data_IF_333306722512
#
_entry.id   IF_333306722512
#
_cell.length_a   1.000
_cell.length_b   1.000
_cell.length_c   1.000
_cell.angle_alpha   90.00
_cell.angle_beta   90.00
_cell.angle_gamma   90.00
#
_symmetry.space_group_name_H-M   'P 1'
#
loop_
_entity.id
_entity.type
_entity.pdbx_description
1 polymer ?
#
# COMPACT_ATOMS: atom_id res chain seq x y z
N UNK A 1 -49.42 -7.32 -8.26
CA UNK A 1 -48.48 -7.89 -8.85
C UNK A 1 -47.37 -6.98 -8.75
N UNK A 2 -46.18 -7.51 -8.00
CA UNK A 2 -45.10 -7.00 -6.98
C UNK A 2 -43.93 -6.88 -8.33
N UNK A 3 -43.71 -5.67 -8.69
CA UNK A 3 -42.38 -5.50 -9.35
C UNK A 3 -41.24 -5.92 -8.82
N UNK A 4 -40.77 -6.80 -9.14
CA UNK A 4 -39.61 -7.09 -8.53
C UNK A 4 -38.44 -6.39 -9.53
N UNK A 5 -37.99 -5.31 -8.84
CA UNK A 5 -36.66 -4.86 -9.28
C UNK A 5 -35.28 -5.88 -8.91
N UNK A 6 -34.98 -6.08 -9.99
CA UNK A 6 -33.71 -6.60 -10.43
C UNK A 6 -32.94 -5.49 -10.50
N UNK A 7 -32.13 -5.17 -9.19
CA UNK A 7 -31.21 -4.31 -9.25
C UNK A 7 -30.12 -5.17 -9.81
N UNK A 8 -29.69 -4.97 -11.32
CA UNK A 8 -28.48 -5.19 -11.64
C UNK A 8 -27.46 -4.93 -10.77
N UNK A 9 -26.88 -6.12 -10.19
CA UNK A 9 -25.38 -5.63 -9.53
C UNK A 9 -24.54 -5.30 -10.54
N UNK A 10 -24.09 -3.79 -10.48
CA UNK A 10 -23.41 -3.60 -10.94
C UNK A 10 -22.06 -4.28 -11.01
N UNK A 11 -21.53 -5.13 -12.15
CA UNK A 11 -20.18 -5.54 -11.90
C UNK A 11 -19.54 -4.66 -11.50
N UNK A 12 -18.37 -5.14 -10.45
CA UNK A 12 -17.27 -4.16 -9.80
C UNK A 12 -16.56 -4.27 -10.18
N UNK A 13 -15.59 -3.00 -10.93
CA UNK A 13 -14.96 -2.85 -11.64
C UNK A 13 -13.57 -3.51 -11.40
N UNK A 14 -12.68 -4.36 -11.73
CA UNK A 14 -11.35 -4.59 -12.02
C UNK A 14 -10.53 -3.90 -10.73
N UNK A 15 -9.67 -4.56 -10.05
CA UNK A 15 -8.73 -3.51 -9.20
C UNK A 15 -7.81 -2.80 -9.86
N UNK A 16 -7.52 -3.44 -11.20
CA UNK A 16 -6.51 -2.28 -12.32
C UNK A 16 -6.89 -0.85 -12.24
N UNK A 17 -8.56 -0.79 -12.43
CA UNK A 17 -9.62 0.63 -12.71
C UNK A 17 -9.06 1.69 -11.33
N UNK A 18 -8.64 0.63 -10.42
CA UNK A 18 -8.44 1.15 -8.74
C UNK A 18 -6.67 2.15 -8.95
N UNK A 19 -6.17 0.93 -9.55
CA UNK A 19 -4.66 1.50 -9.57
C UNK A 19 -4.66 2.43 -10.22
N UNK A 20 -5.25 2.76 -11.29
CA UNK A 20 -5.10 3.87 -12.44
C UNK A 20 -5.46 4.81 -12.01
N UNK A 21 -6.91 5.24 -11.03
CA UNK A 21 -7.11 5.87 -10.32
C UNK A 21 -6.63 6.49 -9.22
N UNK A 22 -5.50 5.42 -8.53
CA UNK A 22 -5.12 6.28 -7.43
C UNK A 22 -3.52 6.34 -7.89
N UNK A 23 -3.36 6.49 -8.73
CA UNK A 23 -2.33 6.57 -9.57
C UNK A 23 -2.23 8.46 -10.11
N UNK A 24 -3.72 8.52 -10.97
CA UNK A 24 -4.64 9.73 -11.13
C UNK A 24 -4.64 10.72 -9.97
N UNK A 25 -4.65 10.30 -8.78
CA UNK A 25 -5.09 11.05 -7.69
C UNK A 25 -3.89 11.43 -6.76
N UNK A 26 -4.27 12.84 -6.12
CA UNK A 26 -3.29 13.27 -5.29
C UNK A 26 -2.47 12.20 -4.29
N UNK A 27 -1.09 12.23 -3.49
CA UNK A 27 -1.02 11.32 -2.90
C UNK A 27 -1.59 11.36 -1.40
N UNK A 28 -2.19 12.86 -1.09
CA UNK A 28 -2.42 12.84 0.16
C UNK A 28 -4.30 12.09 0.45
N UNK A 29 -4.62 12.03 -0.45
CA UNK A 29 -6.54 11.35 -1.00
C UNK A 29 -6.03 9.77 -0.54
N UNK A 30 -4.89 9.18 -1.28
CA UNK A 30 -4.96 8.03 -1.45
C UNK A 30 -5.49 6.59 -0.48
N UNK A 31 -5.12 7.00 0.61
CA UNK A 31 -5.55 6.19 1.75
C UNK A 31 -6.80 6.16 1.94
N UNK A 32 -7.45 7.29 2.39
CA UNK A 32 -9.17 7.69 1.85
C UNK A 32 -9.71 6.95 0.77
N UNK A 33 -9.19 7.35 -0.45
CA UNK A 33 -9.80 6.29 -1.62
C UNK A 33 -9.45 4.89 -1.45
N UNK A 34 -8.61 4.25 -0.88
CA UNK A 34 -8.44 2.96 -0.69
C UNK A 34 -9.73 2.62 0.73
N UNK A 35 -9.59 3.31 1.53
CA UNK A 35 -10.67 2.76 2.90
C UNK A 35 -11.84 2.73 2.11
N UNK A 36 -12.53 3.61 1.44
CA UNK A 36 -13.78 3.75 0.83
C UNK A 36 -13.81 2.75 -0.30
N UNK A 37 -13.25 2.45 -0.89
CA UNK A 37 -13.03 1.83 -2.02
C UNK A 37 -12.70 -0.03 -1.90
N UNK A 38 -11.85 0.04 -1.42
CA UNK A 38 -11.43 -1.77 -0.52
C UNK A 38 -12.21 -1.95 0.61
N UNK A 39 -12.43 -1.17 1.54
CA UNK A 39 -13.29 -1.71 2.97
C UNK A 39 -14.12 -1.79 2.58
N UNK A 40 -15.71 -2.05 2.22
CA UNK A 40 -16.48 -2.79 1.38
C UNK A 40 -16.36 -4.13 1.51
N UNK A 41 -15.25 -4.42 0.46
CA UNK A 41 -14.86 -5.86 -0.24
C UNK A 41 -13.87 -6.31 0.99
N UNK A 42 -13.48 -6.35 2.10
CA UNK A 42 -12.49 -7.05 2.81
C UNK A 42 -13.40 -8.00 3.32
N UNK A 43 -12.42 -9.39 3.53
CA UNK A 43 -13.36 -10.55 4.31
C UNK A 43 -13.49 -9.80 5.87
N UNK A 44 -13.27 -9.15 6.26
CA UNK A 44 -12.94 -8.56 7.81
C UNK A 44 -14.00 -7.59 7.75
N UNK A 45 -14.56 -7.35 9.14
CA UNK A 45 -15.38 -6.13 9.34
C UNK A 45 -14.84 -5.06 10.19
N UNK A 46 -14.33 -3.90 9.14
CA UNK A 46 -13.65 -2.96 9.82
C UNK A 46 -14.32 -1.91 10.23
N UNK A 47 -14.29 -1.11 11.47
CA UNK A 47 -14.53 0.21 11.46
C UNK A 47 -14.30 0.99 10.27
N UNK A 48 -14.68 1.51 9.16
CA UNK A 48 -14.44 2.48 8.17
C UNK A 48 -14.58 3.90 8.39
N UNK A 49 -15.37 4.34 9.32
CA UNK A 49 -15.10 5.58 9.86
C UNK A 49 -13.96 5.60 10.66
N UNK A 50 -14.08 4.91 11.66
CA UNK A 50 -12.87 4.90 12.15
C UNK A 50 -11.49 4.80 11.00
N UNK A 51 -11.18 4.32 10.43
CA UNK A 51 -10.20 4.46 9.17
C UNK A 51 -9.64 5.40 9.08
N UNK A 52 -10.77 5.98 8.47
CA UNK A 52 -11.32 7.37 8.22
C UNK A 52 -10.01 8.59 9.12
N UNK A 53 -11.00 8.19 10.43
CA UNK A 53 -10.57 9.53 11.48
C UNK A 53 -8.86 9.24 11.56
N UNK A 54 -8.32 7.66 11.52
CA UNK A 54 -6.81 7.64 11.93
C UNK A 54 -6.24 8.17 10.65
N UNK A 55 -6.79 7.96 9.35
CA UNK A 55 -6.26 8.66 8.32
C UNK A 55 -5.97 10.15 7.98
N UNK A 56 -7.25 10.72 8.77
CA UNK A 56 -7.07 12.14 9.04
C UNK A 56 -6.12 12.72 9.60
N UNK A 57 -5.76 12.30 10.58
CA UNK A 57 -4.34 13.14 11.84
C UNK A 57 -3.21 12.66 11.53
N UNK A 58 -3.22 11.57 10.47
CA UNK A 58 -1.65 10.91 10.49
C UNK A 58 -0.69 11.88 9.70
N UNK A 59 -0.79 13.36 9.50
CA UNK A 59 0.47 13.78 9.26
C UNK A 59 0.67 14.72 10.60
N UNK A 60 0.31 14.78 11.68
CA UNK A 60 -0.09 15.50 12.44
C UNK A 60 1.09 15.50 13.28
N UNK A 61 1.52 16.45 14.06
CA UNK A 61 3.01 16.16 15.43
C UNK A 61 2.26 16.33 16.74
N UNK A 62 2.64 15.53 17.52
CA UNK A 62 1.78 15.75 18.60
C UNK A 62 1.50 16.54 19.22
N UNK A 63 2.39 17.90 18.98
CA UNK A 63 2.54 19.26 19.85
C UNK A 63 0.63 19.79 18.81
N UNK A 64 0.28 19.64 17.26
CA UNK A 64 -0.66 20.00 16.65
C UNK A 64 -1.52 19.29 16.66
N UNK A 65 -1.38 18.28 17.07
CA UNK A 65 -2.29 17.36 17.99
C UNK A 65 -3.19 18.11 18.88
N UNK A 66 -2.32 18.27 20.01
CA UNK A 66 -2.17 18.99 21.27
C UNK A 66 -3.52 20.20 21.03
N UNK A 67 -3.06 20.97 19.84
CA UNK A 67 -3.41 22.34 19.71
C UNK A 67 -5.10 22.09 19.45
N UNK A 68 -5.44 20.71 18.71
CA UNK A 68 -6.82 20.72 18.60
C UNK A 68 -7.97 20.23 19.00
N UNK A 69 -7.08 19.39 20.21
CA UNK A 69 -7.95 18.82 21.73
C UNK A 69 -8.36 17.76 21.28
N UNK A 70 -9.29 17.36 22.04
CA UNK A 70 -10.10 16.03 22.26
C UNK A 70 -10.89 15.72 21.08
N UNK A 71 -11.31 14.70 20.18
CA UNK A 71 -10.22 12.93 20.64
C UNK A 71 -8.83 13.32 20.01
N UNK A 72 -8.23 14.21 19.18
CA UNK A 72 -6.80 14.03 18.14
C UNK A 72 -6.02 13.64 19.09
N UNK A 73 -5.48 13.99 19.61
CA UNK A 73 -4.20 13.26 20.46
C UNK A 73 -4.37 11.49 20.56
N UNK A 74 -5.71 11.33 20.93
CA UNK A 74 -5.96 9.97 21.26
C UNK A 74 -5.76 8.87 19.88
N UNK A 75 -6.50 9.57 18.80
CA UNK A 75 -6.42 9.32 17.64
C UNK A 75 -5.22 9.18 17.27
N UNK A 76 -3.87 10.02 17.37
CA UNK A 76 -2.72 9.88 16.61
C UNK A 76 -1.86 8.91 17.47
N UNK A 77 -1.99 9.09 18.92
CA UNK A 77 -0.97 7.63 19.75
C UNK A 77 -1.66 6.48 19.12
N UNK A 78 -3.42 6.12 19.02
CA UNK A 78 -3.56 4.92 18.41
C UNK A 78 -3.01 4.48 17.39
N UNK A 79 -3.27 5.15 15.90
CA UNK A 79 -2.24 4.97 14.77
C UNK A 79 -1.00 4.65 15.03
N UNK A 80 -0.05 5.56 15.85
CA UNK A 80 1.38 5.78 15.90
C UNK A 80 1.52 4.19 16.59
N UNK A 81 0.80 3.33 17.54
CA UNK A 81 1.32 2.56 18.17
C UNK A 81 0.49 1.47 17.24
N UNK A 82 -0.33 1.38 16.30
CA UNK A 82 -0.98 0.41 15.79
C UNK A 82 -1.72 -0.86 16.35
N UNK A 83 -2.14 -0.64 17.78
CA UNK A 83 -2.05 -1.78 18.14
C UNK A 83 -3.67 -2.31 17.49
N UNK A 84 -4.44 -1.74 17.10
CA UNK A 84 -5.91 -2.22 16.92
C UNK A 84 -5.98 -2.89 15.35
N UNK A 85 -6.63 -3.44 14.53
CA UNK A 85 -6.99 -3.66 13.41
C UNK A 85 -6.88 -2.54 12.65
N UNK A 86 -7.57 -1.77 12.89
CA UNK A 86 -7.86 -0.38 11.67
C UNK A 86 -6.73 0.25 11.58
N UNK A 87 -5.91 0.51 12.72
CA UNK A 87 -4.78 1.58 12.65
C UNK A 87 -3.85 0.74 11.82
N UNK A 88 -3.70 -0.79 12.17
CA UNK A 88 -2.82 -1.91 11.22
C UNK A 88 -3.17 -1.15 9.81
N UNK A 89 -4.65 -1.59 9.40
CA UNK A 89 -5.03 -1.09 7.94
C UNK A 89 -4.89 -0.38 7.34
N UNK A 90 -4.67 0.77 8.05
CA UNK A 90 -4.60 2.15 7.58
C UNK A 90 -3.36 2.22 7.33
N UNK A 91 -2.17 1.57 8.41
CA UNK A 91 -0.53 1.16 8.23
C UNK A 91 -0.30 0.47 6.69
N UNK A 92 -0.95 -0.15 6.51
CA UNK A 92 -1.15 -1.43 5.22
C UNK A 92 -1.45 -0.34 4.48
N UNK A 93 -1.91 0.25 4.39
CA UNK A 93 -2.96 1.44 2.71
C UNK A 93 -1.80 1.97 2.37
N UNK A 94 -1.26 2.98 3.68
CA UNK A 94 -0.10 3.74 3.81
C UNK A 94 1.28 3.55 2.90
N UNK A 95 1.27 2.40 3.16
CA UNK A 95 2.62 1.29 2.49
C UNK A 95 2.13 0.74 0.93
N UNK A 96 0.81 0.69 0.70
CA UNK A 96 0.21 0.01 -0.73
C UNK A 96 0.29 2.26 -1.28
N UNK A 97 -0.09 2.83 -0.85
CA UNK A 97 -0.08 4.17 -1.36
C UNK A 97 1.60 4.62 -1.42
N UNK A 98 2.57 4.49 -1.15
CA UNK A 98 4.21 4.70 -0.98
C UNK A 98 4.24 3.74 -2.37
N UNK A 99 4.02 2.78 -2.51
CA UNK A 99 3.94 1.88 -3.30
C UNK A 99 3.62 2.69 -4.92
N UNK A 100 2.04 2.94 -4.94
CA UNK A 100 1.83 3.65 -6.00
C UNK A 100 2.58 4.89 -6.09
N UNK A 101 3.03 5.55 -5.35
CA UNK A 101 3.79 6.75 -5.61
C UNK A 101 5.02 6.45 -6.27
N UNK A 102 5.71 5.46 -5.72
CA UNK A 102 6.84 5.10 -6.45
C UNK A 102 6.72 3.88 -7.40
N UNK A 103 6.08 3.40 -8.18
CA UNK A 103 5.57 3.24 -9.44
C UNK A 103 5.26 4.38 -10.47
N UNK A 104 4.83 5.96 -9.94
CA UNK A 104 4.42 6.82 -10.75
C UNK A 104 6.22 7.61 -11.48
N UNK A 105 6.77 7.64 -10.57
CA UNK A 105 7.88 8.37 -11.02
C UNK A 105 9.02 6.57 -11.59
N UNK A 106 9.91 7.22 -12.38
CA UNK A 106 11.15 6.47 -13.12
C UNK A 106 11.68 5.78 -12.22
N UNK A 107 12.82 4.32 -12.16
CA UNK A 107 13.18 3.20 -11.54
C UNK A 107 14.57 3.93 -11.76
N UNK A 108 14.68 4.69 -12.42
CA UNK A 108 16.44 5.25 -12.23
C UNK A 108 16.50 6.40 -10.82
N UNK A 109 15.48 6.81 -10.64
CA UNK A 109 15.39 7.68 -9.78
C UNK A 109 15.09 6.85 -8.26
N UNK A 110 14.67 5.79 -8.31
CA UNK A 110 14.64 4.81 -7.04
C UNK A 110 16.09 4.96 -6.36
N UNK A 111 16.04 4.74 -4.73
CA UNK A 111 16.93 4.98 -4.05
C UNK A 111 17.37 3.00 -3.70
N UNK A 112 18.35 2.76 -3.08
CA UNK A 112 18.72 1.09 -2.74
C UNK A 112 17.27 0.71 -2.26
N UNK A 113 17.15 1.17 -1.42
CA UNK A 113 15.72 1.23 -0.13
C UNK A 113 14.32 0.73 -0.96
N UNK A 114 14.45 1.52 -1.61
CA UNK A 114 12.99 1.53 -2.49
C UNK A 114 12.78 0.02 -3.53
N UNK A 115 14.29 0.08 -4.03
CA UNK A 115 14.26 -1.52 -4.55
C UNK A 115 14.16 -2.22 -3.71
N UNK A 116 14.62 -2.77 -2.52
CA UNK A 116 14.34 -3.57 -1.34
C UNK A 116 13.47 -3.86 -0.95
N UNK A 117 12.56 -2.44 -0.78
CA UNK A 117 11.48 -2.86 -0.08
C UNK A 117 10.28 -3.14 -0.75
N UNK A 118 10.27 -3.15 -2.60
CA UNK A 118 9.65 -4.03 -3.77
C UNK A 118 9.55 -5.31 -2.90
N UNK A 119 10.68 -6.39 -2.45
CA UNK A 119 10.95 -7.48 -2.31
C UNK A 119 10.69 -8.05 -1.09
N UNK A 120 10.77 -7.03 -0.29
CA UNK A 120 10.84 -7.40 1.02
C UNK A 120 9.06 -7.47 1.72
N UNK A 121 9.28 -9.16 2.25
CA UNK A 121 8.15 -9.67 2.60
C UNK A 121 7.46 -9.08 3.98
N UNK A 122 7.94 -8.69 4.43
CA UNK A 122 7.30 -7.79 5.67
C UNK A 122 7.01 -6.57 5.74
N UNK A 123 7.41 -5.96 4.55
CA UNK A 123 6.99 -4.66 3.99
C UNK A 123 5.47 -4.62 3.45
N UNK A 124 5.31 -5.44 2.77
CA UNK A 124 3.52 -5.58 2.12
C UNK A 124 3.26 -6.86 2.16
N UNK A 125 3.24 -7.84 1.50
CA UNK A 125 3.64 -8.99 0.91
C UNK A 125 2.42 -9.79 2.41
N UNK A 126 3.73 -10.02 3.21
CA UNK A 126 2.65 -10.76 4.37
C UNK A 126 1.57 -9.75 5.32
N UNK A 127 1.59 -8.62 5.16
CA UNK A 127 0.87 -7.77 5.79
C UNK A 127 -0.62 -7.93 5.11
N UNK A 128 -0.25 -8.04 4.11
CA UNK A 128 -1.74 -8.57 2.56
C UNK A 128 -2.00 -9.80 2.41
N UNK A 129 -1.28 -10.75 2.73
CA UNK A 129 -1.13 -12.09 3.28
C UNK A 129 -2.60 -12.68 3.15
N UNK A 130 -3.76 -12.34 4.51
CA UNK A 130 -4.67 -12.76 4.87
C UNK A 130 -5.87 -12.42 3.87
N UNK A 131 -6.10 -11.05 3.28
CA UNK A 131 -6.93 -10.79 2.58
C UNK A 131 -6.85 -10.62 0.90
N UNK A 132 -7.57 -11.48 0.57
CA UNK A 132 -7.48 -11.92 -1.10
C UNK A 132 -7.62 -10.58 -1.77
N UNK A 133 -8.25 -9.24 -1.12
CA UNK A 133 -8.09 -8.04 -1.93
C UNK A 133 -7.40 -7.70 -1.84
N UNK A 134 -6.42 -7.14 -0.91
CA UNK A 134 -5.12 -6.31 0.16
C UNK A 134 -3.85 -7.47 -1.48
N UNK A 135 -4.01 -8.70 -1.21
CA UNK A 135 -3.12 -9.53 -1.70
C UNK A 135 -3.09 -8.98 -3.53
N UNK A 136 -3.97 -9.08 -4.12
CA UNK A 136 -4.24 -8.88 -5.59
C UNK A 136 -3.62 -7.39 -5.83
N UNK A 137 -4.48 -6.32 -4.74
CA UNK A 137 -3.47 -5.41 -4.84
C UNK A 137 -1.97 -4.94 -5.20
N UNK A 138 -1.64 -5.69 -3.95
CA UNK A 138 -0.17 -5.88 -3.59
C UNK A 138 0.95 -6.69 -4.80
N UNK A 139 -0.12 -7.38 -5.56
CA UNK A 139 0.25 -8.32 -6.92
C UNK A 139 0.60 -7.49 -7.95
N UNK A 140 -0.82 -6.28 -8.37
CA UNK A 140 -0.79 -5.26 -9.01
C UNK A 140 0.34 -4.48 -9.13
N UNK A 141 1.00 -4.24 -7.76
CA UNK A 141 1.15 -2.73 -7.76
C UNK A 141 2.73 -3.42 -7.99
N UNK A 142 3.18 -4.67 -7.62
CA UNK A 142 4.21 -5.71 -7.34
C UNK A 142 4.62 -5.32 -8.54
N UNK A 143 3.39 -6.26 -9.69
CA UNK A 143 4.48 -6.25 -10.61
C UNK A 143 4.16 -4.86 -12.05
N UNK A 144 3.65 -4.16 -11.31
CA UNK A 144 3.64 -2.71 -12.46
C UNK A 144 5.65 -1.91 -11.46
N UNK A 145 6.02 -2.64 -10.48
CA UNK A 145 7.32 -1.91 -9.80
C UNK A 145 8.41 -2.98 -10.58
N UNK A 146 8.43 -4.09 -10.62
CA UNK A 146 8.72 -5.14 -11.29
C UNK A 146 9.30 -4.33 -12.76
N UNK A 147 7.76 -4.25 -13.44
CA UNK A 147 8.20 -3.75 -14.86
C UNK A 147 9.26 -2.26 -15.45
N UNK A 148 8.90 -1.80 -14.04
CA UNK A 148 9.82 -0.26 -14.36
C UNK A 148 11.35 -0.48 -14.22
N UNK A 149 11.35 -1.48 -12.90
CA UNK A 149 12.85 -2.00 -13.01
C UNK A 149 13.77 -2.63 -14.67
N UNK A 150 12.66 -3.61 -15.24
CA UNK A 150 13.13 -4.04 -16.02
C UNK A 150 13.46 -2.68 -17.55
N UNK A 151 12.47 -2.61 -17.26
CA UNK A 151 12.35 -0.80 -18.37
C UNK A 151 13.67 0.05 -18.39
N UNK A 152 14.39 -0.25 -16.82
CA UNK A 152 15.17 0.75 -16.35
C UNK A 152 16.65 -0.03 -16.76
N UNK A 153 16.69 -1.34 -16.91
CA UNK A 153 17.73 -2.66 -17.46
C UNK A 153 18.23 -3.01 -16.43
N UNK A 154 17.73 -3.06 -14.85
CA UNK A 154 17.77 -3.90 -13.74
C UNK A 154 17.48 -5.08 -13.92
N UNK A 155 17.56 -6.24 -13.32
CA UNK A 155 17.80 -7.60 -13.00
C UNK A 155 16.71 -7.44 -11.87
N UNK A 156 15.34 -7.71 -12.07
CA UNK A 156 14.58 -8.02 -10.70
C UNK A 156 14.44 -9.24 -9.91
N UNK A 157 15.12 -10.15 -10.45
CA UNK A 157 15.47 -11.40 -9.74
C UNK A 157 16.90 -11.18 -9.11
N UNK A 158 17.89 -10.52 -9.35
CA UNK A 158 19.21 -10.06 -8.63
C UNK A 158 18.82 -9.23 -7.24
N UNK A 159 17.82 -8.24 -7.55
CA UNK A 159 17.67 -7.83 -6.19
C UNK A 159 16.66 -8.13 -5.74
N UNK A 160 16.12 -9.09 -5.88
CA UNK A 160 15.12 -9.95 -4.69
C UNK A 160 16.14 -10.71 -3.99
N UNK A 161 17.08 -11.53 -4.48
CA UNK A 161 18.38 -12.49 -3.99
C UNK A 161 18.86 -11.17 -3.04
N UNK A 162 19.38 -9.84 -3.19
CA UNK A 162 20.18 -9.03 -2.38
C UNK A 162 18.98 -8.84 -1.34
N UNK A 163 18.02 -8.58 -1.66
CA UNK A 163 16.92 -7.65 -0.67
C UNK A 163 16.88 -8.84 0.67
N UNK A 164 16.73 -10.38 0.35
CA UNK A 164 16.74 -11.91 0.95
C UNK A 164 18.18 -11.84 1.90
N UNK A 165 18.94 -11.21 1.87
CA UNK A 165 20.31 -11.43 1.85
C UNK A 165 21.00 -12.79 1.35
N UNK A 166 20.77 -13.25 0.10
CA UNK A 166 21.30 -14.59 -0.55
C UNK A 166 22.09 -14.20 -1.79
N UNK A 167 22.23 -13.41 -1.98
CA UNK A 167 23.23 -12.89 -3.02
C UNK A 167 24.80 -13.40 -3.31
N UNK A 168 25.07 -13.43 -1.53
CA UNK A 168 26.37 -14.44 -1.34
C UNK A 168 26.11 -15.88 -2.39
N UNK A 169 25.05 -16.38 -1.62
CA UNK A 169 24.74 -17.91 -2.02
C UNK A 169 24.19 -18.21 -3.56
N UNK A 170 23.75 -16.67 -4.28
CA UNK A 170 23.95 -17.00 -5.55
C UNK A 170 24.86 -16.79 -6.56
N UNK A 171 26.12 -16.00 -5.30
CA UNK A 171 27.54 -16.16 -6.99
C UNK A 171 27.32 -15.07 -7.60
N UNK A 172 26.13 -14.26 -7.00
CA UNK A 172 26.57 -12.54 -7.48
C UNK A 172 27.47 -11.55 -7.31
N UNK A 173 28.87 -12.02 -6.88
CA UNK A 173 30.05 -11.49 -6.30
C UNK A 173 30.92 -11.24 -8.00
N UNK A 174 30.12 -10.68 -8.52
CA UNK A 174 31.34 -10.17 -9.86
C UNK A 174 30.96 -9.26 -10.96
N UNK A 175 30.00 -8.16 -9.91
CA UNK A 175 29.81 -7.05 -11.35
C UNK A 175 29.71 -5.50 -10.31
N UNK A 176 30.87 -5.58 -9.32
CA UNK A 176 31.31 -4.17 -8.40
C UNK A 176 32.54 -4.00 -9.31
N UNK A 177 32.74 -3.67 -10.46
CA UNK A 177 33.88 -2.59 -11.60
C UNK A 177 34.21 -1.83 -10.77
N UNK A 178 35.31 -1.02 -10.43
CA UNK A 178 35.52 0.22 -10.14
C UNK A 178 35.49 1.18 -11.05
#
# INVERSE_FOLDING_TARGET
MPIRFWRRRRAEPPLTVLVDALTAAPASHRVALMILTLGPKLGERLDLDKCLRLTAVGGLTPEAAGKLGDPVPDLLREREAAVNREARFVETLERLATRVDLNTVPAWRWNNEDRHRLFDPDFLARRCADDPVLAELNDLLWRRGVERLRQAGENPATLALEAMGLAEQAGLQSMRCR
#
